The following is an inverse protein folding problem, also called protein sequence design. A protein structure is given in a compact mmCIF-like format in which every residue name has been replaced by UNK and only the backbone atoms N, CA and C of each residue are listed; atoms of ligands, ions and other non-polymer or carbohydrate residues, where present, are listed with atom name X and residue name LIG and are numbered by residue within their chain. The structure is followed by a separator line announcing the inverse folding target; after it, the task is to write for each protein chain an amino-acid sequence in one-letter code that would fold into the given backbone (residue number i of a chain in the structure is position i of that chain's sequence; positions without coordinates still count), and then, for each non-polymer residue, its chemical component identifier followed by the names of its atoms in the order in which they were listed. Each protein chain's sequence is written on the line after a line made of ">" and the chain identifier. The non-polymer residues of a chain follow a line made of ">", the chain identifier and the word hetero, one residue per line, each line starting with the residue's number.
data_IF_479088094114
#
_entry.id   IF_479088094114
#
_cell.length_a   1.000
_cell.length_b   1.000
_cell.length_c   1.000
_cell.angle_alpha   90.00
_cell.angle_beta   90.00
_cell.angle_gamma   90.00
#
_symmetry.space_group_name_H-M   'P 1'
#
loop_
_entity.id
_entity.type
_entity.pdbx_description
1 polymer ?
#
# COMPACT_ATOMS: atom_id res chain seq x y z
N UNK A 1 -16.81 16.41 19.91
CA UNK A 1 -16.36 16.46 18.57
C UNK A 1 -15.19 15.30 18.28
N UNK A 2 -14.23 15.06 19.32
CA UNK A 2 -13.29 14.10 19.30
C UNK A 2 -13.68 12.70 18.85
N UNK A 3 -14.44 11.67 20.30
CA UNK A 3 -15.44 10.65 19.98
C UNK A 3 -16.04 10.52 18.57
N UNK A 4 -16.83 11.24 17.98
CA UNK A 4 -17.38 11.08 16.63
C UNK A 4 -16.15 11.00 15.72
N UNK A 5 -15.56 11.65 15.37
CA UNK A 5 -13.94 11.57 14.66
C UNK A 5 -13.89 10.59 15.06
N UNK A 6 -13.12 9.95 16.25
CA UNK A 6 -12.72 8.85 16.20
C UNK A 6 -13.63 7.53 15.78
N UNK A 7 -14.92 7.66 15.95
CA UNK A 7 -15.94 6.78 15.25
C UNK A 7 -16.00 6.58 14.07
N UNK A 8 -16.01 7.54 13.82
CA UNK A 8 -16.00 7.64 11.89
C UNK A 8 -14.60 7.25 11.36
N UNK A 9 -13.43 7.36 11.92
CA UNK A 9 -12.39 6.58 11.56
C UNK A 9 -11.80 5.27 11.82
N UNK A 10 -12.75 4.69 13.04
CA UNK A 10 -12.97 3.10 12.77
C UNK A 10 -13.38 2.68 12.23
N UNK A 11 -15.01 3.17 11.61
CA UNK A 11 -15.63 2.98 10.66
C UNK A 11 -15.22 2.97 9.09
N UNK A 12 -14.05 3.95 8.91
CA UNK A 12 -13.04 3.70 7.83
C UNK A 12 -12.19 2.57 7.80
N UNK A 13 -11.42 2.48 8.99
CA UNK A 13 -10.50 0.78 8.95
C UNK A 13 -11.36 -0.17 8.59
N UNK A 14 -12.49 -0.02 9.78
CA UNK A 14 -13.76 -1.35 9.07
C UNK A 14 -13.53 -1.76 8.34
N UNK A 15 -14.01 -0.91 7.25
CA UNK A 15 -14.57 -1.03 5.79
C UNK A 15 -13.17 -1.02 5.12
N UNK A 16 -12.58 -0.10 5.17
CA UNK A 16 -11.09 -1.00 4.37
C UNK A 16 -10.49 -2.02 4.62
N UNK A 17 -10.81 -2.67 5.69
CA UNK A 17 -9.58 -3.95 5.99
C UNK A 17 -11.27 -5.40 5.94
N UNK A 18 -12.75 -4.62 5.18
CA UNK A 18 -13.29 -6.04 5.14
C UNK A 18 -13.37 -6.12 3.22
N UNK A 19 -12.89 -5.02 2.36
CA UNK A 19 -12.93 -4.84 1.21
C UNK A 19 -11.69 -5.84 0.10
N UNK A 20 -10.84 -6.26 1.05
CA UNK A 20 -10.09 -7.05 0.03
C UNK A 20 -9.27 -8.64 0.70
N UNK A 21 -8.79 -9.57 -0.29
CA UNK A 21 -8.33 -10.37 0.13
C UNK A 21 -6.94 -11.03 -0.10
N UNK A 22 -6.27 -11.67 0.12
CA UNK A 22 -5.21 -11.90 -0.21
C UNK A 22 -4.90 -13.63 -0.27
N UNK A 23 -4.83 -13.74 -1.72
CA UNK A 23 -4.29 -15.16 -2.26
C UNK A 23 -2.74 -15.34 -2.55
N UNK A 24 -2.12 -16.76 -1.69
CA UNK A 24 -0.74 -16.92 -1.90
C UNK A 24 -0.53 -18.03 -2.55
N UNK A 25 0.45 -18.42 -4.08
CA UNK A 25 0.45 -19.15 -4.90
C UNK A 25 1.59 -19.06 -4.77
N UNK A 26 2.81 -20.46 -4.37
CA UNK A 26 4.05 -20.79 -4.86
C UNK A 26 4.04 -21.47 -5.88
N UNK A 27 5.51 -21.03 -6.80
CA UNK A 27 5.34 -20.97 -8.15
C UNK A 27 6.61 -22.01 -7.98
N UNK A 28 6.98 -23.24 -8.30
CA UNK A 28 7.51 -24.25 -7.98
C UNK A 28 8.45 -24.41 -9.56
N UNK A 29 9.77 -24.58 -9.69
CA UNK A 29 10.48 -24.94 -11.23
C UNK A 29 11.65 -26.09 -10.49
N UNK A 30 11.47 -27.40 -11.25
CA UNK A 30 12.75 -28.13 -11.25
C UNK A 30 12.83 -28.84 -9.21
N UNK A 31 12.02 -28.91 -9.24
CA UNK A 31 11.46 -29.41 -7.44
C UNK A 31 12.44 -28.23 -6.54
N UNK A 32 12.89 -26.73 -6.97
CA UNK A 32 12.79 -25.89 -6.60
C UNK A 32 11.54 -24.65 -6.44
N UNK A 33 11.48 -23.92 -5.06
CA UNK A 33 10.65 -22.55 -5.39
C UNK A 33 11.24 -21.49 -6.08
N UNK A 34 10.83 -20.94 -7.08
CA UNK A 34 11.67 -19.77 -7.70
C UNK A 34 10.79 -18.77 -7.08
N UNK A 35 9.19 -18.49 -7.08
CA UNK A 35 8.37 -17.19 -7.22
C UNK A 35 7.30 -17.32 -6.10
N UNK A 36 6.83 -16.35 -5.69
CA UNK A 36 5.47 -16.10 -4.88
C UNK A 36 4.90 -15.26 -5.86
N UNK A 37 3.63 -16.05 -6.35
CA UNK A 37 2.63 -15.06 -6.51
C UNK A 37 1.62 -14.79 -5.38
N UNK A 38 1.18 -13.61 -5.39
CA UNK A 38 0.30 -13.09 -4.46
C UNK A 38 -0.81 -12.47 -5.45
N UNK A 39 -2.03 -12.64 -4.99
CA UNK A 39 -3.13 -12.41 -5.47
C UNK A 39 -3.84 -11.46 -4.72
N UNK A 40 -4.52 -10.18 -4.98
CA UNK A 40 -4.47 -8.96 -4.20
C UNK A 40 -6.58 -9.13 -5.06
N UNK A 41 -7.28 -9.17 -4.57
CA UNK A 41 -8.80 -9.51 -4.78
C UNK A 41 -9.16 -8.17 -4.00
N UNK A 42 -10.23 -7.82 -4.92
CA UNK A 42 -11.32 -6.49 -4.62
C UNK A 42 -12.34 -7.54 -4.50
N UNK A 43 -13.03 -7.83 -2.91
CA UNK A 43 -14.28 -8.99 -3.02
C UNK A 43 -15.16 -7.95 -2.50
N UNK A 44 -15.34 -6.67 -2.34
CA UNK A 44 -16.61 -6.13 -2.17
C UNK A 44 -16.80 -4.89 -2.37
N UNK A 45 -15.70 -4.31 -2.47
CA UNK A 45 -16.36 -2.64 -3.14
C UNK A 45 -16.92 -2.79 -4.80
N UNK A 46 -17.50 -1.83 -4.43
CA UNK A 46 -18.32 -1.86 -6.08
C UNK A 46 -17.75 -0.87 -7.06
N UNK A 47 -16.50 -0.46 -6.52
CA UNK A 47 -15.46 0.19 -7.56
C UNK A 47 -14.17 -0.46 -7.44
N UNK A 48 -13.01 0.54 -8.20
CA UNK A 48 -11.96 0.19 -7.99
C UNK A 48 -11.18 0.35 -6.74
N UNK A 49 -10.40 -0.58 -6.28
CA UNK A 49 -9.36 -0.49 -4.95
C UNK A 49 -7.87 -0.08 -5.36
N UNK A 50 -7.63 0.96 -4.89
CA UNK A 50 -8.38 2.24 -4.48
C UNK A 50 -9.05 2.80 -5.75
N UNK A 51 -10.06 3.75 -5.25
CA UNK A 51 -10.53 4.80 -6.20
C UNK A 51 -10.42 6.03 -6.00
N UNK A 52 -10.73 7.15 -6.75
CA UNK A 52 -10.75 8.77 -6.61
C UNK A 52 -9.19 9.31 -6.83
N UNK A 53 -8.66 10.07 -5.51
CA UNK A 53 -7.09 9.67 -5.95
C UNK A 53 -6.10 9.04 -5.86
N UNK A 54 -6.71 8.37 -6.65
CA UNK A 54 -5.64 6.67 -6.87
C UNK A 54 -4.16 7.04 -7.30
N UNK A 55 -4.02 8.02 -7.74
CA UNK A 55 -2.53 8.87 -8.17
C UNK A 55 -1.85 9.25 -6.92
N UNK A 56 -2.86 9.67 -5.63
CA UNK A 56 -1.99 10.04 -4.38
C UNK A 56 -2.46 8.91 -3.32
N UNK A 57 -3.39 8.61 -3.21
CA UNK A 57 -3.24 7.03 -2.11
C UNK A 57 -2.78 6.30 -2.31
N UNK A 58 -2.14 5.40 -1.18
CA UNK A 58 -1.60 4.35 -1.57
C UNK A 58 -1.41 2.92 -0.71
N UNK A 59 -2.11 2.12 -1.90
CA UNK A 59 -2.67 0.61 -1.66
C UNK A 59 -0.83 -0.01 -2.06
N UNK A 60 -0.73 -0.70 -1.42
CA UNK A 60 0.53 -1.45 -1.51
C UNK A 60 0.87 -3.02 -0.64
N UNK A 61 1.41 -3.92 -0.79
CA UNK A 61 2.14 -5.01 -0.13
C UNK A 61 3.42 -4.72 0.38
N UNK A 62 3.13 -5.14 1.73
CA UNK A 62 4.55 -5.59 2.72
C UNK A 62 4.43 -7.02 2.71
N UNK A 63 5.53 -7.15 2.65
CA UNK A 63 5.85 -8.94 2.37
C UNK A 63 7.18 -9.17 3.13
N UNK A 64 7.18 -10.12 4.08
CA UNK A 64 8.22 -10.77 4.66
C UNK A 64 8.02 -11.96 4.50
N UNK A 65 9.53 -12.80 4.56
CA UNK A 65 9.60 -14.33 4.41
C UNK A 65 10.81 -14.63 5.04
N UNK A 66 10.25 -15.68 6.19
CA UNK A 66 11.39 -16.62 6.83
C UNK A 66 11.57 -17.50 6.51
N UNK A 67 12.80 -17.96 6.99
CA UNK A 67 13.18 -19.48 6.86
C UNK A 67 12.71 -20.42 8.36
N UNK A 68 12.73 -21.74 8.63
CA UNK A 68 11.94 -22.61 9.21
C UNK A 68 13.57 -21.83 11.13
N UNK A 69 13.79 -21.16 10.78
CA UNK A 69 14.84 -20.85 11.89
C UNK A 69 14.00 -19.43 12.68
N UNK A 70 13.58 -18.61 11.63
CA UNK A 70 12.44 -17.44 11.98
C UNK A 70 13.66 -16.52 11.05
N UNK A 71 14.93 -16.63 10.41
CA UNK A 71 15.51 -15.47 9.61
C UNK A 71 15.08 -15.08 8.69
N UNK A 72 14.55 -13.95 8.69
CA UNK A 72 14.23 -12.69 7.63
C UNK A 72 14.85 -13.17 6.12
N UNK A 73 14.79 -13.68 4.99
CA UNK A 73 15.59 -13.90 3.94
C UNK A 73 14.81 -13.09 2.75
N UNK A 74 13.69 -12.81 3.08
CA UNK A 74 13.06 -11.60 1.89
C UNK A 74 12.33 -10.48 2.60
N UNK A 75 12.08 -9.27 2.39
CA UNK A 75 11.24 -8.19 2.81
C UNK A 75 11.57 -7.17 2.09
N UNK A 76 9.99 -6.70 1.61
CA UNK A 76 9.78 -5.18 0.43
C UNK A 76 8.78 -4.65 1.51
N UNK A 77 8.40 -3.57 0.55
CA UNK A 77 7.24 -2.93 1.29
C UNK A 77 7.14 -2.15 2.70
N UNK A 78 8.19 -2.28 3.48
CA UNK A 78 8.30 -1.98 4.83
C UNK A 78 8.56 -0.15 4.48
N UNK A 79 7.45 0.59 5.51
CA UNK A 79 7.66 2.18 5.14
C UNK A 79 8.57 2.59 6.26
N UNK A 80 9.84 3.14 6.01
CA UNK A 80 10.65 3.53 6.86
C UNK A 80 10.37 4.68 8.12
N UNK A 81 11.31 5.30 8.67
CA UNK A 81 10.91 6.00 10.07
C UNK A 81 10.36 7.32 9.41
N UNK A 82 11.05 7.84 8.33
CA UNK A 82 10.56 8.88 7.75
C UNK A 82 9.20 8.75 6.70
N UNK A 83 8.63 7.52 6.84
CA UNK A 83 7.23 7.53 6.27
C UNK A 83 7.57 6.88 4.78
N UNK A 84 8.67 7.35 4.04
CA UNK A 84 9.10 6.84 2.50
C UNK A 84 8.57 5.05 2.54
N UNK A 85 8.23 4.73 1.36
CA UNK A 85 8.47 3.21 0.43
C UNK A 85 9.73 3.06 -0.15
N UNK A 86 10.11 1.44 0.13
CA UNK A 86 11.15 1.17 -0.83
C UNK A 86 11.29 1.54 -2.27
N UNK A 87 12.08 1.58 -2.87
CA UNK A 87 11.78 1.12 -4.32
C UNK A 87 11.40 -0.13 -4.88
N UNK A 88 11.01 0.13 -6.14
CA UNK A 88 10.46 -1.58 -6.84
C UNK A 88 8.97 -2.00 -5.67
N UNK A 89 8.45 -1.73 -4.39
CA UNK A 89 7.34 -1.66 -3.81
C UNK A 89 5.79 -1.54 -5.33
N UNK A 90 5.59 -2.75 -4.54
CA UNK A 90 4.33 -3.38 -5.41
C UNK A 90 3.03 -2.79 -4.82
N UNK A 91 2.50 -1.72 -6.13
CA UNK A 91 1.30 -0.35 -5.33
C UNK A 91 0.54 -0.47 -6.48
N UNK A 92 -0.68 -0.40 -5.77
CA UNK A 92 -2.05 -1.12 -6.51
C UNK A 92 -2.48 0.77 -6.80
N UNK A 93 -2.42 1.75 -7.79
CA UNK A 93 -2.14 3.03 -8.03
C UNK A 93 -2.42 3.13 -9.63
N UNK A 94 -2.67 4.41 -9.93
CA UNK A 94 -2.43 5.08 -10.74
C UNK A 94 -1.55 6.25 -11.08
N UNK A 95 -0.56 6.19 -12.21
CA UNK A 95 0.41 7.42 -12.39
C UNK A 95 -0.17 8.20 -13.42
N UNK A 96 0.14 9.50 -12.88
CA UNK A 96 -0.96 10.60 -13.28
C UNK A 96 -0.05 11.62 -14.40
N UNK A 97 -0.18 11.75 -15.37
CA UNK A 97 0.68 12.80 -16.68
C UNK A 97 -0.47 13.61 -16.55
N UNK A 98 0.07 14.82 -16.95
CA UNK A 98 -0.19 16.20 -17.59
C UNK A 98 0.02 16.07 -19.36
N UNK A 99 -0.25 17.25 -20.27
CA UNK A 99 -0.52 17.03 -21.29
C UNK A 99 0.84 16.74 -22.11
N UNK A 100 2.20 16.73 -21.74
CA UNK A 100 3.20 16.82 -21.99
C UNK A 100 4.02 15.22 -21.35
N UNK A 101 2.75 14.31 -20.95
CA UNK A 101 3.45 13.24 -20.50
C UNK A 101 4.30 13.17 -18.86
N UNK A 102 4.53 14.20 -18.52
CA UNK A 102 5.46 14.03 -17.38
C UNK A 102 4.86 14.19 -15.98
N UNK A 103 5.11 12.82 -15.54
CA UNK A 103 4.20 12.66 -14.15
C UNK A 103 4.04 13.86 -12.67
N UNK A 104 2.59 14.08 -12.72
CA UNK A 104 2.07 14.87 -11.83
C UNK A 104 1.37 14.55 -10.91
N UNK A 105 1.33 15.32 -9.69
CA UNK A 105 0.51 14.69 -8.41
C UNK A 105 -0.83 15.41 -8.51
N UNK A 106 -0.52 17.16 -9.14
CA UNK A 106 -1.67 17.75 -8.67
C UNK A 106 -3.09 17.43 -9.63
N UNK A 107 -3.93 16.95 -9.15
CA UNK A 107 -5.07 16.67 -9.42
C UNK A 107 -5.51 17.43 -10.87
N UNK A 108 -5.61 18.87 -10.65
CA UNK A 108 -5.90 19.38 -11.85
C UNK A 108 -5.18 19.44 -13.05
N UNK A 109 -4.06 18.91 -12.82
CA UNK A 109 -3.00 19.27 -13.78
C UNK A 109 -2.87 17.69 -14.76
N UNK A 110 -4.23 16.69 -14.30
CA UNK A 110 -3.85 15.27 -14.83
C UNK A 110 -4.71 15.18 -15.78
N UNK A 111 -4.22 15.15 -16.76
CA UNK A 111 -4.75 15.01 -18.41
C UNK A 111 -5.03 13.17 -18.82
N UNK A 112 -3.62 12.62 -18.11
CA UNK A 112 -4.19 10.83 -18.59
C UNK A 112 -3.30 10.55 -17.37
N UNK A 113 -3.29 9.01 -17.65
CA UNK A 113 -2.99 7.97 -16.61
C UNK A 113 -1.88 6.54 -17.43
N UNK A 114 -0.34 6.97 -17.11
CA UNK A 114 0.28 6.26 -17.67
C UNK A 114 0.13 4.87 -17.23
N UNK A 115 -0.27 4.44 -15.67
CA UNK A 115 -0.31 3.25 -15.67
C UNK A 115 -1.61 3.22 -14.67
N UNK A 116 -2.64 2.21 -14.68
CA UNK A 116 -3.41 1.79 -13.50
C UNK A 116 -3.51 0.36 -13.12
N UNK A 117 -3.04 0.18 -12.12
CA UNK A 117 -2.73 -1.01 -11.56
C UNK A 117 -3.95 -0.75 -10.24
N UNK A 118 -4.85 -0.31 -10.55
CA UNK A 118 -5.88 -0.42 -9.29
C UNK A 118 -6.40 -1.67 -9.46
N UNK A 119 -7.30 -2.35 -8.52
CA UNK A 119 -7.63 -3.68 -8.79
C UNK A 119 -9.47 -3.08 -8.55
N UNK A 120 -9.91 -3.57 -9.98
CA UNK A 120 -11.32 -3.62 -10.50
C UNK A 120 -12.54 -4.51 -9.85
N UNK A 121 -13.55 -3.62 -9.96
CA UNK A 121 -14.61 -4.57 -8.92
C UNK A 121 -14.88 -5.94 -8.94
N UNK A 122 -14.62 -7.12 -8.01
CA UNK A 122 -14.79 -7.85 -8.11
C UNK A 122 -13.48 -8.55 -8.15
N UNK A 123 -12.34 -7.85 -9.17
CA UNK A 123 -11.68 -8.42 -9.65
C UNK A 123 -10.68 -8.56 -9.15
N UNK A 124 -9.27 -8.83 -9.54
CA UNK A 124 -8.02 -9.26 -8.41
C UNK A 124 -6.62 -8.83 -9.80
N UNK A 125 -5.84 -8.71 -9.12
CA UNK A 125 -4.40 -8.35 -9.64
C UNK A 125 -3.35 -9.40 -9.13
N UNK A 126 -2.35 -9.55 -9.82
CA UNK A 126 -1.32 -10.81 -9.14
C UNK A 126 -0.13 -9.66 -9.01
N UNK A 127 0.61 -10.03 -8.15
CA UNK A 127 1.98 -9.57 -8.07
C UNK A 127 2.71 -10.80 -7.82
N UNK A 128 4.24 -10.81 -7.90
CA UNK A 128 5.07 -12.10 -8.48
C UNK A 128 6.62 -11.33 -7.50
N UNK A 129 7.04 -12.31 -7.11
CA UNK A 129 8.08 -12.05 -5.85
C UNK A 129 9.06 -13.44 -5.91
N UNK A 130 10.16 -12.97 -6.67
CA UNK A 130 11.26 -14.49 -7.28
C UNK A 130 11.84 -14.12 -5.40
N UNK A 131 11.38 -15.89 -5.27
CA UNK A 131 12.13 -16.27 -4.12
C UNK A 131 12.63 -18.21 -4.05
N UNK A 132 13.79 -17.82 -3.78
CA UNK A 132 13.98 -19.33 -4.21
C UNK A 132 14.56 -20.58 -3.34
N UNK A 133 13.81 -21.47 -2.99
CA UNK A 133 14.26 -22.23 -1.73
C UNK A 133 14.50 -24.08 -2.27
N UNK A 134 14.72 -24.82 -1.94
CA UNK A 134 14.36 -26.13 -2.15
C UNK A 134 13.17 -26.92 -2.08
N UNK A 135 12.26 -27.18 -2.59
CA UNK A 135 10.98 -28.27 -2.44
C UNK A 135 10.80 -28.95 -1.00
N UNK A 136 9.83 -28.38 -0.22
CA UNK A 136 9.98 -28.92 1.41
C UNK A 136 10.38 -28.13 2.47
N UNK A 137 11.22 -27.50 1.95
CA UNK A 137 12.19 -26.22 3.15
C UNK A 137 10.28 -25.56 3.27
N UNK A 138 10.09 -25.37 4.55
CA UNK A 138 9.06 -24.55 4.84
C UNK A 138 9.79 -22.92 4.96
N UNK A 139 8.85 -22.54 4.57
CA UNK A 139 8.70 -20.74 4.46
C UNK A 139 7.64 -19.88 4.66
N UNK A 140 7.68 -19.27 6.45
CA UNK A 140 6.87 -18.76 6.45
C UNK A 140 6.70 -17.19 6.31
N UNK A 141 5.50 -17.23 5.28
CA UNK A 141 5.22 -15.77 4.63
C UNK A 141 4.14 -14.47 5.83
N UNK A 142 4.66 -13.88 5.54
CA UNK A 142 4.10 -12.09 6.39
C UNK A 142 3.74 -11.47 5.34
N UNK A 143 1.97 -11.38 5.02
CA UNK A 143 1.73 -10.62 3.96
C UNK A 143 0.66 -9.34 4.64
N UNK A 144 1.13 -7.94 4.42
CA UNK A 144 -0.10 -6.99 4.44
C UNK A 144 -0.26 -6.11 3.14
N UNK A 145 -1.71 -6.26 3.14
CA UNK A 145 -2.10 -5.17 2.03
C UNK A 145 -1.98 -3.84 3.20
N UNK A 146 -1.74 -3.06 3.06
CA UNK A 146 -1.47 -1.64 3.28
C UNK A 146 -2.17 -0.64 2.49
N UNK A 147 -2.65 0.34 3.44
CA UNK A 147 -3.33 1.58 2.97
C UNK A 147 -2.88 2.74 3.93
N UNK A 148 -2.44 4.08 3.29
CA UNK A 148 -2.30 5.16 3.73
C UNK A 148 -2.64 6.26 2.43
N UNK A 149 -3.64 7.46 3.27
CA UNK A 149 -4.23 8.55 2.19
C UNK A 149 -3.56 9.26 1.33
N UNK A 150 -2.16 9.72 1.48
CA UNK A 150 -1.25 10.25 0.40
C UNK A 150 0.12 9.48 0.81
N UNK A 151 0.86 9.31 -0.36
CA UNK A 151 2.29 9.56 -0.27
C UNK A 151 2.92 10.82 0.87
N UNK A 152 3.80 10.34 1.47
CA UNK A 152 4.72 11.10 2.78
C UNK A 152 5.16 12.70 2.66
N UNK A 153 5.80 12.69 0.89
CA UNK A 153 6.21 13.69 0.78
C UNK A 153 5.09 14.27 0.06
N UNK A 154 3.95 14.01 -0.21
CA UNK A 154 2.86 14.93 -1.33
C UNK A 154 2.26 15.95 0.60
N UNK A 155 2.26 15.13 1.69
CA UNK A 155 1.45 15.53 2.67
C UNK A 155 2.61 16.40 3.31
N UNK A 156 3.81 16.62 3.01
CA UNK A 156 4.58 17.05 3.21
C UNK A 156 4.79 18.50 2.47
N UNK A 157 4.64 18.44 1.30
CA UNK A 157 4.60 19.01 -0.05
C UNK A 157 3.14 20.53 0.11
N UNK A 158 1.99 19.71 0.68
CA UNK A 158 0.90 20.28 0.83
C UNK A 158 1.13 21.09 2.01
N UNK A 159 1.63 20.69 3.50
CA UNK A 159 1.89 21.72 4.51
C UNK A 159 2.84 22.82 3.85
N UNK A 160 3.94 22.83 3.10
CA UNK A 160 4.57 23.79 2.47
C UNK A 160 4.06 25.03 2.15
N UNK A 161 3.00 24.53 1.82
CA UNK A 161 1.88 25.54 1.25
C UNK A 161 1.13 26.67 2.18
N UNK A 162 1.22 26.00 3.58
CA UNK A 162 0.43 26.66 4.52
C UNK A 162 0.97 28.37 4.70
N UNK A 163 -0.26 29.09 4.85
CA UNK A 163 0.28 30.79 5.24
C UNK A 163 0.78 30.97 5.95
N UNK A 164 2.33 31.51 6.16
CA UNK A 164 3.12 32.39 7.26
C UNK A 164 2.74 32.27 8.57
N UNK A 165 1.75 32.83 8.56
CA UNK A 165 0.77 33.40 9.54
C UNK A 165 0.15 31.94 10.31
N UNK A 166 0.08 30.57 9.55
CA UNK A 166 -0.65 29.79 10.35
C UNK A 166 -0.27 29.36 11.62
N UNK A 167 -0.44 29.16 12.84
CA UNK A 167 0.19 28.41 14.16
C UNK A 167 -0.27 26.83 13.68
N UNK A 168 0.60 26.15 13.42
CA UNK A 168 0.12 24.89 13.37
C UNK A 168 -0.22 23.96 14.98
N UNK A 169 0.02 24.37 15.77
CA UNK A 169 0.31 23.95 17.25
C UNK A 169 -0.55 24.44 17.68
N UNK A 170 -1.22 25.86 17.73
CA UNK A 170 -2.42 26.13 18.03
C UNK A 170 -3.34 26.19 17.50
N UNK A 171 -3.21 25.53 16.32
CA UNK A 171 -4.74 25.23 14.94
C UNK A 171 -4.17 23.80 15.34
N UNK A 172 -3.47 22.95 14.79
CA UNK A 172 -3.74 21.48 14.78
C UNK A 172 -3.13 20.70 15.65
N UNK A 173 -2.60 21.44 17.01
CA UNK A 173 -1.45 20.47 17.97
C UNK A 173 -0.35 19.93 17.33
N UNK A 174 0.05 20.30 16.01
CA UNK A 174 1.02 19.80 15.10
C UNK A 174 2.13 20.84 15.04
N UNK A 175 3.61 19.63 15.74
CA UNK A 175 4.83 20.79 15.22
C UNK A 175 5.31 20.42 13.56
N UNK A 176 5.07 19.22 13.30
CA UNK A 176 5.28 18.96 12.02
C UNK A 176 4.60 17.89 11.11
N UNK A 177 4.03 17.66 9.94
CA UNK A 177 3.74 16.97 9.86
C UNK A 177 4.12 15.31 10.45
N UNK A 178 3.00 14.59 10.84
CA UNK A 178 3.89 13.38 11.69
C UNK A 178 4.37 12.51 10.33
N UNK A 179 4.85 11.45 10.59
CA UNK A 179 4.55 10.16 9.46
C UNK A 179 3.04 9.50 9.38
N UNK A 180 2.92 9.69 8.34
CA UNK A 180 1.13 9.22 7.96
C UNK A 180 1.09 7.94 8.58
N UNK A 181 -0.20 7.91 9.34
CA UNK A 181 -0.77 6.36 9.16
C UNK A 181 -0.98 5.73 8.41
N UNK A 182 -0.52 3.99 8.82
CA UNK A 182 -0.36 3.12 7.87
C UNK A 182 -1.60 1.70 8.27
N UNK A 183 -2.62 2.09 7.47
CA UNK A 183 -3.56 1.09 8.12
C UNK A 183 -3.02 -0.46 7.15
N UNK A 184 -3.50 -1.26 8.29
CA UNK A 184 -3.49 -3.22 7.43
C UNK A 184 -4.96 -3.49 7.32
N UNK A 185 -5.28 -3.37 6.03
CA UNK A 185 -6.18 -3.56 5.34
C UNK A 185 -6.75 -4.87 5.34
N UNK A 186 -5.38 -5.83 5.11
CA UNK A 186 -5.59 -7.55 5.02
C UNK A 186 -4.19 -7.78 5.97
N UNK A 187 -4.24 -8.75 6.77
CA UNK A 187 -2.44 -9.74 7.07
C UNK A 187 -3.25 -10.76 6.82
N UNK A 188 -2.10 -11.52 6.31
CA UNK A 188 -1.73 -13.35 5.82
C UNK A 188 -0.59 -13.89 6.65
N UNK A 189 -1.06 -14.78 7.37
CA UNK A 189 0.30 -15.12 7.70
C UNK A 189 -0.04 -16.77 7.46
N UNK A 190 1.43 -17.56 6.25
CA UNK A 190 1.62 -18.43 5.11
C UNK A 190 2.49 -19.02 5.17
N UNK A 191 2.39 -20.60 5.75
CA UNK A 191 3.39 -21.16 5.62
C UNK A 191 3.25 -21.93 3.99
N UNK A 192 4.32 -21.79 3.79
CA UNK A 192 4.84 -22.61 1.83
C UNK A 192 5.84 -23.62 1.79
#
# INVERSE_FOLDING_TARGET
>A
MAANARHKHDMAVARLQAVAELEVHPVYRDNMLVEIKVRVRNIRAGHNLPTSLSNIRQVWLEVTASDRDGNIIMTTGTVDEKGNLPEGVRLFNKDAQGEHFHFVVDPWLVASFARDDTILPRGFRDVHYGLFAEKGVPITLELKLRYRQADQKVAEHILSYLPPDMDLYETYGLNAVPVLPVIDMVVKNVTI
#
